data_IF_284078036549
#
_entry.id   IF_284078036549
#
_cell.length_a   1.000
_cell.length_b   1.000
_cell.length_c   1.000
_cell.angle_alpha   90.00
_cell.angle_beta   90.00
_cell.angle_gamma   90.00
#
_symmetry.space_group_name_H-M   'P 1'
#
loop_
_entity.id
_entity.type
_entity.pdbx_description
1 polymer ?
#
# COMPACT_ATOMS: atom_id res chain seq x y z
N UNK A 1 13.01 -0.39 12.67
CA UNK A 1 11.48 -0.05 12.49
C UNK A 1 11.07 -1.04 13.70
N UNK A 2 10.03 0.08 14.72
CA UNK A 2 9.39 -0.43 15.93
C UNK A 2 7.79 -0.71 15.11
N UNK A 3 7.14 -1.88 15.69
CA UNK A 3 5.72 -2.45 15.83
C UNK A 3 5.07 -1.36 15.66
N UNK A 4 5.21 -0.32 16.67
CA UNK A 4 4.14 1.17 16.80
C UNK A 4 4.36 1.87 15.84
N UNK A 5 5.36 2.07 14.97
CA UNK A 5 5.86 3.31 13.60
C UNK A 5 4.98 2.18 12.49
N UNK A 6 5.24 0.66 12.28
CA UNK A 6 4.95 0.03 11.60
C UNK A 6 3.15 0.29 11.57
N UNK A 7 2.38 0.00 12.45
CA UNK A 7 1.18 0.01 12.63
C UNK A 7 0.52 1.45 11.84
N UNK A 8 1.49 2.53 12.34
CA UNK A 8 1.11 3.52 12.09
C UNK A 8 0.86 3.82 10.47
N UNK A 9 2.40 3.58 9.85
CA UNK A 9 2.39 3.29 8.38
C UNK A 9 1.07 2.56 7.76
N UNK A 10 0.81 1.51 8.18
CA UNK A 10 -0.22 0.56 7.61
C UNK A 10 -1.48 1.54 8.17
N UNK A 11 -1.90 1.80 9.07
CA UNK A 11 -2.93 2.61 9.35
C UNK A 11 -3.46 4.12 8.57
N UNK A 12 -2.41 4.35 7.95
CA UNK A 12 -1.71 5.60 6.61
C UNK A 12 -2.30 4.72 5.36
N UNK A 13 -1.71 3.74 5.21
CA UNK A 13 -1.88 3.11 4.20
C UNK A 13 -3.43 2.38 3.77
N UNK A 14 -4.02 2.01 4.81
CA UNK A 14 -5.42 2.20 4.62
C UNK A 14 -6.26 2.75 3.93
N UNK A 15 -5.83 4.74 4.29
CA UNK A 15 -6.63 4.87 3.26
C UNK A 15 -6.46 5.38 2.00
N UNK A 16 -5.58 4.99 1.96
CA UNK A 16 -4.92 4.99 -0.06
C UNK A 16 -6.31 4.19 -0.55
N UNK A 17 -7.11 4.58 -1.41
CA UNK A 17 -7.64 3.51 -2.01
C UNK A 17 -7.51 3.58 -3.23
N UNK A 18 -7.93 2.09 -3.82
CA UNK A 18 -7.85 1.68 -5.29
C UNK A 18 -9.12 2.42 -5.88
N UNK A 19 -8.86 3.38 -6.81
CA UNK A 19 -9.87 4.18 -8.00
C UNK A 19 -11.02 3.23 -8.64
N UNK A 20 -9.90 2.23 -8.73
CA UNK A 20 -10.61 0.97 -9.69
C UNK A 20 -11.80 0.31 -9.09
N UNK A 21 -11.67 -0.34 -7.57
CA UNK A 21 -12.05 -1.35 -7.11
C UNK A 21 -12.52 -0.55 -6.43
N UNK A 22 -12.15 1.18 -5.45
CA UNK A 22 -13.08 1.30 -4.13
C UNK A 22 -12.81 0.78 -2.91
N UNK A 23 -11.37 0.24 -2.86
CA UNK A 23 -11.09 -0.90 -1.54
C UNK A 23 -9.68 -0.12 -1.56
N UNK A 24 -9.21 0.43 0.01
CA UNK A 24 -7.88 0.40 0.31
C UNK A 24 -6.60 -0.54 -0.16
N UNK A 25 -5.64 -0.21 -0.57
CA UNK A 25 -4.49 -0.97 -0.78
C UNK A 25 -4.08 -2.41 0.14
N UNK A 26 -4.04 -1.96 1.38
CA UNK A 26 -3.94 -2.51 2.58
C UNK A 26 -4.62 -4.02 2.25
N UNK A 27 -6.34 -3.52 2.54
CA UNK A 27 -7.06 -4.85 2.24
C UNK A 27 -7.19 -5.83 1.09
N UNK A 28 -6.61 -4.89 -0.21
CA UNK A 28 -6.43 -5.79 -1.24
C UNK A 28 -5.25 -6.47 -1.36
N UNK A 29 -4.14 -6.48 -0.47
CA UNK A 29 -3.12 -7.22 -0.73
C UNK A 29 -2.38 -6.72 -1.59
N UNK A 30 -2.13 -5.47 -1.37
CA UNK A 30 -1.09 -4.93 -2.55
C UNK A 30 0.09 -4.66 -1.67
N UNK A 31 0.28 -4.18 -0.47
CA UNK A 31 1.54 -3.65 -0.07
C UNK A 31 1.98 -5.46 0.54
N UNK A 32 3.49 -5.49 0.09
CA UNK A 32 4.14 -6.51 0.00
C UNK A 32 4.99 -6.42 1.98
N UNK A 33 5.57 -5.52 1.51
CA UNK A 33 6.64 -5.22 2.36
C UNK A 33 6.64 -3.68 3.37
N UNK A 34 7.14 -3.30 4.18
CA UNK A 34 6.78 -1.90 4.65
C UNK A 34 8.67 -1.67 5.42
N UNK A 35 9.55 -1.07 5.24
CA UNK A 35 10.90 -0.84 5.75
C UNK A 35 11.42 0.72 6.19
N UNK A 36 12.21 0.91 7.20
CA UNK A 36 12.20 2.11 6.90
C UNK A 36 14.17 1.97 7.22
N UNK A 37 14.84 3.27 7.01
CA UNK A 37 15.77 3.20 6.91
C UNK A 37 16.40 4.35 8.13
N UNK A 38 17.68 4.40 8.23
CA UNK A 38 17.88 4.67 9.94
C UNK A 38 17.84 6.45 9.57
N UNK A 39 17.78 7.21 8.17
CA UNK A 39 17.87 8.37 7.29
C UNK A 39 16.15 8.69 7.65
N UNK A 40 15.42 7.88 8.00
CA UNK A 40 13.85 8.20 7.98
C UNK A 40 13.47 7.59 6.44
N UNK A 41 13.97 7.49 5.74
CA UNK A 41 13.18 6.86 4.54
C UNK A 41 12.27 5.66 4.30
N UNK A 42 11.07 5.81 4.04
CA UNK A 42 10.22 4.63 4.05
C UNK A 42 9.86 3.94 2.87
N UNK A 43 10.32 2.63 2.80
CA UNK A 43 10.00 2.02 1.25
C UNK A 43 8.66 1.18 1.14
N UNK A 44 8.18 1.39 0.46
CA UNK A 44 7.17 0.54 0.66
C UNK A 44 6.82 -0.21 -0.58
N UNK A 45 7.30 -1.30 -0.73
CA UNK A 45 7.03 -2.48 -1.54
C UNK A 45 6.10 -3.05 -2.08
N UNK A 46 5.21 -2.63 -2.74
CA UNK A 46 3.67 -3.14 -3.61
C UNK A 46 3.83 -3.43 -4.81
N UNK A 47 2.25 -4.03 -5.04
CA UNK A 47 2.17 -4.42 -6.79
C UNK A 47 0.64 -3.83 -6.87
N UNK A 48 0.50 -3.82 -7.89
CA UNK A 48 -1.03 -3.55 -8.45
C UNK A 48 -1.36 -4.62 -9.01
N UNK A 49 -2.75 -4.44 -8.91
CA UNK A 49 -3.84 -5.51 -9.56
C UNK A 49 -3.28 -5.64 -10.84
N UNK A 50 -3.35 -5.39 -12.19
CA UNK A 50 -3.07 -5.23 -12.98
C UNK A 50 -1.71 -4.62 -14.05
N UNK A 51 -0.71 -5.52 -14.68
CA UNK A 51 0.37 -4.47 -15.52
C UNK A 51 -0.38 -3.14 -16.25
N UNK A 52 0.64 -2.41 -16.30
CA UNK A 52 0.64 -1.28 -17.47
C UNK A 52 -1.06 -0.25 -16.67
N UNK A 53 -1.26 -0.62 -15.62
CA UNK A 53 -2.12 0.25 -14.93
C UNK A 53 -1.93 1.83 -15.31
N UNK A 54 -2.64 2.63 -15.75
CA UNK A 54 -2.36 4.18 -15.45
C UNK A 54 -2.64 5.00 -14.81
N UNK A 55 -3.24 4.19 -13.54
CA UNK A 55 -3.46 4.49 -12.27
C UNK A 55 -2.33 4.49 -11.15
N UNK A 56 -1.28 3.60 -11.40
CA UNK A 56 -0.23 3.53 -11.12
C UNK A 56 0.62 4.98 -10.20
N UNK A 57 0.72 5.78 -11.23
CA UNK A 57 1.47 7.46 -10.68
C UNK A 57 0.03 7.69 -9.22
N UNK A 58 -1.10 7.57 -9.68
CA UNK A 58 -2.06 7.94 -8.35
C UNK A 58 -2.10 7.67 -7.14
N UNK A 59 -2.05 6.36 -7.57
CA UNK A 59 -1.50 5.24 -5.98
C UNK A 59 -0.36 5.90 -5.45
N UNK A 60 0.81 5.76 -6.27
CA UNK A 60 2.28 6.16 -5.59
C UNK A 60 2.19 7.50 -5.16
N UNK A 61 1.52 8.23 -5.67
CA UNK A 61 1.10 10.19 -4.84
C UNK A 61 0.43 9.84 -3.93
N UNK A 62 -0.65 8.77 -3.88
CA UNK A 62 -1.46 8.77 -2.68
C UNK A 62 -0.88 8.48 -1.37
N UNK A 63 0.01 7.19 -1.39
CA UNK A 63 0.94 6.89 -0.72
C UNK A 63 1.69 7.36 0.18
N UNK A 64 2.81 8.22 -0.67
CA UNK A 64 3.65 9.49 -0.07
C UNK A 64 2.75 10.32 0.62
N UNK A 65 1.55 10.77 0.28
CA UNK A 65 0.46 11.76 0.52
C UNK A 65 0.50 11.27 1.64
N UNK A 66 0.02 10.07 2.23
CA UNK A 66 -0.69 9.29 3.18
C UNK A 66 0.89 9.46 3.98
N UNK A 67 1.84 9.55 4.20
CA UNK A 67 2.89 8.92 4.88
C UNK A 67 3.47 10.50 5.50
N UNK A 68 2.95 11.57 4.63
CA UNK A 68 3.61 12.76 5.13
C UNK A 68 3.66 13.25 6.48
N UNK A 69 2.30 12.83 6.78
CA UNK A 69 1.68 13.45 8.74
C UNK A 69 2.71 12.62 9.70
N UNK A 70 3.68 11.28 8.98
CA UNK A 70 4.02 10.73 10.09
C UNK A 70 5.25 11.39 10.51
N UNK A 71 5.78 11.65 11.44
CA UNK A 71 6.79 12.59 11.92
C UNK A 71 8.34 11.99 11.73
N UNK A 72 7.92 9.98 11.97
CA UNK A 72 9.78 9.70 11.88
C UNK A 72 9.83 9.68 10.15
N UNK A 73 8.98 10.02 9.40
CA UNK A 73 9.01 9.75 8.03
C UNK A 73 9.89 11.31 7.47
N UNK A 74 10.97 11.32 6.79
CA UNK A 74 11.25 12.02 6.05
C UNK A 74 11.17 12.07 4.56
N UNK A 75 11.15 10.65 3.95
CA UNK A 75 10.65 10.44 2.58
C UNK A 75 10.03 9.40 2.82
N UNK A 76 9.42 8.95 1.21
CA UNK A 76 9.09 7.97 1.12
C UNK A 76 9.35 7.74 -0.11
N UNK A 77 9.58 6.53 -0.57
CA UNK A 77 9.88 5.72 -1.60
C UNK A 77 8.90 4.65 -2.17
N UNK A 78 8.36 4.12 -3.19
CA UNK A 78 7.14 3.08 -3.41
C UNK A 78 8.13 2.62 -4.76
N UNK A 79 8.15 1.47 -4.32
CA UNK A 79 9.06 0.17 -5.12
C UNK A 79 7.51 -0.46 -5.57
N UNK A 80 7.37 -0.29 -6.73
CA UNK A 80 6.14 -1.64 -7.45
C UNK A 80 6.92 -2.76 -7.83
N UNK A 81 6.34 -3.74 -7.76
CA UNK A 81 7.08 -5.00 -8.02
C UNK A 81 6.20 -5.86 -8.51
N UNK A 82 6.07 -7.02 -9.34
CA UNK A 82 5.02 -7.58 -10.33
C UNK A 82 5.67 -9.43 -9.82
N UNK A 83 6.57 -9.54 -8.74
CA UNK A 83 6.41 -10.80 -8.62
C UNK A 83 6.85 -10.70 -7.29
N UNK A 84 5.62 -11.70 -6.14
CA UNK A 84 4.89 -12.48 -7.12
C UNK A 84 3.13 -11.80 -7.42
N UNK A 85 2.89 -12.18 -8.31
CA UNK A 85 1.69 -11.81 -8.99
C UNK A 85 0.74 -11.91 -8.23
N UNK A 86 -0.05 -10.40 -7.95
CA UNK A 86 -1.27 -10.35 -7.14
C UNK A 86 -2.20 -11.23 -7.50
N UNK A 87 -3.11 -11.64 -6.64
CA UNK A 87 -4.22 -12.68 -7.07
C UNK A 87 -5.34 -12.42 -6.09
N UNK A 88 -6.49 -12.49 -6.13
CA UNK A 88 -7.71 -12.70 -5.34
C UNK A 88 -7.47 -13.08 -3.89
N UNK A 89 -6.59 -14.37 -3.81
CA UNK A 89 -6.69 -14.75 -2.73
C UNK A 89 -5.85 -13.74 -1.93
N UNK A 90 -5.11 -13.02 -2.26
CA UNK A 90 -4.12 -12.13 -0.89
C UNK A 90 -5.01 -11.28 -0.61
N UNK A 91 -6.04 -10.76 -0.90
CA UNK A 91 -7.61 -9.55 -0.47
C UNK A 91 -7.27 -10.28 1.24
N UNK A 92 -7.87 -9.37 1.83
CA UNK A 92 -8.22 -9.64 3.00
C UNK A 92 -9.84 -10.27 3.11
N UNK A 93 -10.47 -9.89 4.38
CA UNK A 93 -11.59 -11.25 4.46
C UNK A 93 -13.10 -9.71 4.24
N UNK A 94 -12.24 -8.94 4.51
CA UNK A 94 -12.88 -7.40 4.27
C UNK A 94 -13.29 -6.80 2.73
N UNK A 95 -11.98 -6.90 2.11
CA UNK A 95 -12.16 -6.79 0.51
C UNK A 95 -12.77 -7.55 0.16
N UNK A 96 -12.87 -8.68 0.49
CA UNK A 96 -13.79 -9.88 -0.36
C UNK A 96 -15.12 -9.74 -0.42
N UNK A 97 -15.40 -9.42 0.61
CA UNK A 97 -16.56 -9.31 1.22
C UNK A 97 -17.76 -7.70 0.76
N UNK A 98 -16.32 -7.04 0.31
CA UNK A 98 -16.82 -5.63 -0.32
C UNK A 98 -16.95 -5.59 -1.29
N UNK A 99 -16.54 -6.27 -2.42
CA UNK A 99 -16.24 -6.67 -4.05
C UNK A 99 -17.10 -7.75 -4.22
N UNK A 100 -17.92 -8.36 -3.41
CA UNK A 100 -18.56 -9.46 -3.95
C UNK A 100 -17.31 -10.74 -3.75
N UNK A 101 -16.92 -10.87 -4.06
CA UNK A 101 -15.82 -12.08 -4.05
C UNK A 101 -16.36 -13.21 -2.84
N UNK A 102 -15.88 -14.37 -3.23
CA UNK A 102 -16.44 -15.40 -2.37
C UNK A 102 -15.31 -16.61 -2.32
#
# INVERSE_FOLDING_TARGET
MNEELKENIMGALELVIDPELGVDIVNLGLVYNVEMDDEGIATITMTLTAMGCPLAGVIVDQVKRALVDIPEIKDTEVNIVWNPPWNKDMMSRYAKIALGIR
#
